data_IF_629892840377
#
_entry.id   IF_629892840377
#
_cell.length_a   1.000
_cell.length_b   1.000
_cell.length_c   1.000
_cell.angle_alpha   90.00
_cell.angle_beta   90.00
_cell.angle_gamma   90.00
#
_symmetry.space_group_name_H-M   'P 1'
#
loop_
_entity.id
_entity.type
_entity.pdbx_description
1 polymer ?
#
# COMPACT_ATOMS: atom_id res chain seq x y z
N UNK A 1 -27.70 -11.13 -33.11
CA UNK A 1 -27.46 -10.24 -32.06
C UNK A 1 -28.50 -9.61 -30.78
N UNK A 2 -28.03 -9.45 -29.56
CA UNK A 2 -29.63 -8.97 -28.51
C UNK A 2 -29.91 -7.81 -29.26
N UNK A 3 -30.87 -7.96 -29.08
CA UNK A 3 -31.85 -6.41 -29.41
C UNK A 3 -31.95 -5.81 -28.24
N UNK A 4 -32.47 -4.50 -27.85
CA UNK A 4 -32.88 -3.40 -26.86
C UNK A 4 -34.30 -4.17 -26.11
N UNK A 5 -35.20 -4.72 -27.59
CA UNK A 5 -36.53 -5.04 -27.53
C UNK A 5 -36.33 -6.47 -26.53
N UNK A 6 -35.76 -7.27 -27.19
CA UNK A 6 -35.17 -8.70 -26.18
C UNK A 6 -35.00 -8.25 -24.96
N UNK A 7 -34.16 -7.22 -24.45
CA UNK A 7 -33.50 -6.89 -23.12
C UNK A 7 -34.55 -6.48 -22.07
N UNK A 8 -35.71 -5.56 -22.56
CA UNK A 8 -36.90 -5.18 -21.87
C UNK A 8 -37.67 -6.21 -21.73
N UNK A 9 -38.36 -7.05 -22.71
CA UNK A 9 -39.27 -8.27 -22.60
C UNK A 9 -38.80 -9.40 -21.53
N UNK A 10 -36.97 -9.13 -22.01
CA UNK A 10 -37.13 -10.33 -20.22
C UNK A 10 -36.94 -9.69 -19.10
N UNK A 11 -36.52 -8.18 -19.07
CA UNK A 11 -37.22 -7.44 -17.42
C UNK A 11 -39.03 -7.70 -17.13
N UNK A 12 -39.60 -8.09 -18.28
CA UNK A 12 -41.10 -7.66 -18.00
C UNK A 12 -41.57 -9.18 -17.84
N UNK A 13 -40.95 -10.22 -18.25
CA UNK A 13 -40.99 -11.34 -17.79
C UNK A 13 -40.15 -12.14 -16.57
N UNK A 14 -39.37 -11.30 -15.88
CA UNK A 14 -39.07 -11.41 -14.83
C UNK A 14 -39.93 -10.82 -13.86
N UNK A 15 -40.29 -9.73 -13.94
CA UNK A 15 -40.92 -9.36 -13.46
C UNK A 15 -42.25 -9.47 -13.00
N UNK A 16 -43.19 -10.25 -14.36
CA UNK A 16 -44.02 -10.90 -14.20
C UNK A 16 -44.15 -12.71 -13.17
N UNK A 17 -42.98 -12.97 -13.30
CA UNK A 17 -42.58 -14.68 -12.33
C UNK A 17 -42.06 -13.82 -10.78
N UNK A 18 -41.90 -12.63 -10.68
CA UNK A 18 -41.64 -12.39 -8.93
C UNK A 18 -42.60 -11.50 -8.75
N UNK A 19 -44.03 -11.08 -9.35
CA UNK A 19 -45.07 -10.54 -8.81
C UNK A 19 -44.22 -8.88 -8.63
N UNK A 20 -42.90 -8.65 -9.04
CA UNK A 20 -42.33 -7.05 -8.43
C UNK A 20 -41.08 -6.85 -9.39
N UNK A 21 -40.59 -5.83 -9.17
CA UNK A 21 -39.76 -5.39 -10.18
C UNK A 21 -38.58 -5.70 -9.50
N UNK A 22 -37.83 -6.17 -10.62
CA UNK A 22 -36.44 -7.29 -10.07
C UNK A 22 -35.31 -6.44 -9.71
N UNK A 23 -34.84 -7.06 -8.76
CA UNK A 23 -33.53 -6.24 -8.78
C UNK A 23 -32.75 -7.25 -9.66
N UNK A 24 -31.23 -6.88 -9.54
CA UNK A 24 -30.30 -7.39 -10.46
C UNK A 24 -30.23 -8.87 -10.05
N UNK A 25 -29.93 -9.09 -8.93
CA UNK A 25 -29.71 -10.38 -7.96
C UNK A 25 -31.13 -11.37 -8.61
N UNK A 26 -31.87 -10.66 -8.32
CA UNK A 26 -33.32 -11.49 -8.28
C UNK A 26 -32.99 -12.11 -9.77
N UNK A 27 -33.27 -11.03 -10.90
CA UNK A 27 -32.93 -11.65 -12.23
C UNK A 27 -32.02 -12.65 -12.38
N UNK A 28 -30.78 -12.57 -11.87
CA UNK A 28 -29.86 -13.30 -12.40
C UNK A 28 -30.08 -14.98 -11.62
N UNK A 29 -31.30 -14.99 -10.45
CA UNK A 29 -31.31 -15.71 -9.86
C UNK A 29 -32.60 -16.72 -10.63
N UNK A 30 -33.02 -16.15 -11.40
CA UNK A 30 -34.16 -16.54 -12.18
C UNK A 30 -33.74 -17.65 -13.69
N UNK A 31 -32.15 -16.82 -14.35
CA UNK A 31 -31.78 -17.75 -14.95
C UNK A 31 -32.20 -17.14 -16.37
N UNK A 32 -33.16 -16.03 -16.24
CA UNK A 32 -33.46 -15.53 -17.62
C UNK A 32 -32.55 -14.83 -18.75
N UNK A 33 -32.74 -15.07 -19.92
CA UNK A 33 -31.84 -14.68 -21.46
C UNK A 33 -32.55 -13.30 -21.74
N UNK A 34 -31.73 -12.12 -22.12
CA UNK A 34 -30.14 -12.20 -21.92
C UNK A 34 -30.15 -12.01 -20.47
N UNK A 35 -28.30 -12.26 -20.26
CA UNK A 35 -28.10 -11.93 -18.99
C UNK A 35 -28.22 -10.53 -18.74
N UNK A 36 -27.85 -10.35 -17.35
CA UNK A 36 -28.17 -8.85 -16.65
C UNK A 36 -26.93 -7.95 -17.21
N UNK A 37 -25.97 -8.35 -17.35
CA UNK A 37 -24.60 -7.92 -18.28
C UNK A 37 -24.52 -7.48 -19.76
N UNK A 38 -25.56 -8.55 -20.75
CA UNK A 38 -25.82 -8.37 -21.21
C UNK A 38 -26.98 -7.11 -21.30
N UNK A 39 -27.86 -7.07 -20.96
CA UNK A 39 -29.04 -5.84 -20.77
C UNK A 39 -28.29 -4.60 -20.59
N UNK A 40 -27.46 -4.23 -19.40
CA UNK A 40 -26.59 -3.08 -19.17
C UNK A 40 -25.36 -2.66 -20.05
N UNK A 41 -25.36 -3.69 -21.12
CA UNK A 41 -24.31 -3.12 -21.96
C UNK A 41 -25.16 -2.84 -23.62
N UNK A 42 -26.36 -3.28 -23.69
CA UNK A 42 -26.97 -3.30 -24.94
C UNK A 42 -27.83 -1.70 -24.55
N UNK A 43 -28.92 -1.65 -23.14
CA UNK A 43 -29.54 -0.51 -23.21
C UNK A 43 -28.44 0.25 -22.31
N UNK A 44 -27.44 0.52 -21.79
CA UNK A 44 -26.86 0.93 -20.97
C UNK A 44 -26.87 1.41 -19.25
N UNK A 45 -27.83 0.99 -18.90
CA UNK A 45 -28.08 1.02 -17.58
C UNK A 45 -28.46 0.11 -17.01
N UNK A 46 -28.99 -0.68 -15.66
CA UNK A 46 -30.07 -1.43 -15.47
C UNK A 46 -31.39 -1.01 -15.11
N UNK A 47 -31.43 0.49 -14.32
CA UNK A 47 -32.59 1.21 -14.04
C UNK A 47 -33.01 1.83 -15.26
N UNK A 48 -32.04 2.32 -16.50
CA UNK A 48 -32.26 2.88 -17.55
C UNK A 48 -33.13 1.64 -18.40
N UNK A 49 -33.51 0.25 -18.15
CA UNK A 49 -33.79 -0.60 -18.80
C UNK A 49 -34.85 -0.81 -18.04
N UNK A 50 -34.89 -1.25 -16.86
CA UNK A 50 -36.54 -0.94 -15.84
C UNK A 50 -37.38 0.26 -15.71
N UNK A 51 -36.47 1.07 -16.24
CA UNK A 51 -37.86 2.98 -16.73
C UNK A 51 -38.25 2.08 -17.97
N UNK A 52 -37.55 1.95 -19.00
CA UNK A 52 -37.73 1.80 -20.69
C UNK A 52 -38.54 0.43 -20.45
N UNK A 53 -38.09 -0.65 -19.60
CA UNK A 53 -39.78 -1.83 -19.37
C UNK A 53 -40.92 -1.74 -18.80
N UNK A 54 -41.11 -0.12 -17.85
CA UNK A 54 -42.20 0.13 -17.51
C UNK A 54 -42.48 -0.15 -15.97
N UNK A 55 -41.00 -0.53 -15.77
CA UNK A 55 -41.14 -1.39 -14.46
C UNK A 55 -40.17 -0.11 -13.09
N UNK A 56 -40.76 -0.35 -11.90
CA UNK A 56 -40.15 0.18 -10.85
C UNK A 56 -38.66 0.70 -10.60
N UNK A 57 -37.85 1.61 -10.87
CA UNK A 57 -36.26 1.45 -10.65
C UNK A 57 -36.43 1.68 -9.00
N UNK A 58 -35.35 1.18 -8.44
CA UNK A 58 -34.20 1.68 -7.75
C UNK A 58 -33.88 2.92 -7.53
N UNK A 59 -34.32 3.76 -7.19
CA UNK A 59 -33.44 4.77 -6.80
C UNK A 59 -32.30 4.75 -6.41
N UNK A 60 -31.41 5.50 -7.03
CA UNK A 60 -29.86 5.43 -6.95
C UNK A 60 -29.31 6.42 -5.61
N UNK A 61 -29.86 5.93 -4.56
CA UNK A 61 -30.36 6.52 -2.96
C UNK A 61 -31.43 6.11 -1.91
N UNK A 62 -31.69 5.25 -2.52
CA UNK A 62 -33.32 4.85 -1.65
C UNK A 62 -32.68 3.67 -0.52
N UNK A 63 -31.95 3.50 0.25
CA UNK A 63 -31.96 2.80 1.92
C UNK A 63 -31.27 3.76 2.57
N UNK A 64 -32.22 4.52 3.15
CA UNK A 64 -32.09 4.74 4.71
C UNK A 64 -30.97 4.66 5.53
N UNK A 65 -30.16 5.39 5.93
CA UNK A 65 -29.39 5.51 6.74
C UNK A 65 -28.46 4.73 7.07
N UNK A 66 -27.87 4.12 6.14
CA UNK A 66 -26.98 3.28 6.18
C UNK A 66 -25.38 2.97 5.57
N UNK A 67 -24.85 3.70 6.27
CA UNK A 67 -23.25 4.23 5.50
C UNK A 67 -23.02 3.03 5.35
N UNK A 68 -22.46 2.89 4.23
CA UNK A 68 -21.42 1.75 3.35
C UNK A 68 -20.17 1.75 4.08
N UNK A 69 -19.74 2.49 4.69
CA UNK A 69 -18.97 2.75 5.63
C UNK A 69 -18.85 1.95 6.65
N UNK A 70 -18.04 0.62 6.46
CA UNK A 70 -18.00 -0.20 7.40
C UNK A 70 -17.17 0.54 8.69
N UNK A 71 -18.04 0.02 10.21
CA UNK A 71 -17.82 1.15 11.24
C UNK A 71 -16.30 1.03 11.47
N UNK A 72 -15.51 1.68 12.17
CA UNK A 72 -14.24 1.64 12.61
C UNK A 72 -13.69 0.66 13.41
N UNK A 73 -13.03 0.27 13.14
CA UNK A 73 -12.30 -1.04 13.86
C UNK A 73 -11.84 -0.65 15.20
N UNK A 74 -12.07 -1.77 15.97
CA UNK A 74 -11.05 -0.84 17.62
C UNK A 74 -9.85 -0.57 17.28
N UNK A 75 -8.70 -1.39 16.78
CA UNK A 75 -7.55 -1.01 16.77
C UNK A 75 -7.54 0.11 15.76
N UNK A 76 -8.07 0.78 15.28
CA UNK A 76 -7.38 2.51 14.66
C UNK A 76 -7.54 3.03 15.60
N UNK A 77 -6.44 3.80 15.98
CA UNK A 77 -6.92 5.41 16.74
C UNK A 77 -6.85 6.48 15.22
N UNK A 78 -7.90 7.29 15.68
CA UNK A 78 -8.29 8.60 14.97
C UNK A 78 -8.03 9.47 15.61
N UNK A 79 -7.13 10.81 14.70
CA UNK A 79 -7.26 12.25 15.86
C UNK A 79 -8.04 12.67 15.62
N UNK A 80 -8.38 13.57 16.97
CA UNK A 80 -9.09 14.17 17.82
C UNK A 80 -10.40 14.42 16.90
N UNK A 81 -9.94 15.80 16.09
CA UNK A 81 -10.30 16.21 14.70
C UNK A 81 -11.19 15.66 13.67
N UNK A 82 -10.65 14.41 13.81
CA UNK A 82 -11.08 13.10 12.71
C UNK A 82 -12.18 12.40 12.69
N UNK A 83 -13.08 12.69 12.25
CA UNK A 83 -14.64 11.35 12.24
C UNK A 83 -14.22 10.22 11.09
N UNK A 84 -14.33 8.76 11.69
CA UNK A 84 -14.26 7.64 10.70
C UNK A 84 -15.27 7.94 9.29
N UNK A 85 -15.95 8.20 9.32
CA UNK A 85 -17.40 8.13 8.34
C UNK A 85 -17.02 9.15 7.46
N UNK A 86 -16.72 10.06 7.77
CA UNK A 86 -15.97 11.56 6.65
C UNK A 86 -14.88 11.27 5.71
N UNK A 87 -13.57 9.94 6.29
CA UNK A 87 -12.78 9.81 5.44
C UNK A 87 -13.23 9.28 4.26
N UNK A 88 -11.89 10.31 3.39
CA UNK A 88 -11.61 8.81 2.26
C UNK A 88 -11.52 7.02 2.29
N UNK A 89 -11.81 6.37 1.27
CA UNK A 89 -11.86 5.18 1.16
C UNK A 89 -10.36 4.49 1.61
N UNK A 90 -9.76 5.59 0.81
CA UNK A 90 -8.40 5.69 1.14
C UNK A 90 -7.62 6.22 2.52
N UNK A 91 -7.95 7.12 3.24
CA UNK A 91 -7.61 7.43 4.24
C UNK A 91 -7.97 6.38 5.43
N UNK A 92 -9.39 5.76 5.00
CA UNK A 92 -9.78 4.60 5.81
C UNK A 92 -8.80 3.34 5.68
N UNK A 93 -8.30 3.25 3.97
CA UNK A 93 -7.38 2.20 4.44
C UNK A 93 -6.27 2.35 4.91
N UNK A 94 -5.29 3.83 4.73
CA UNK A 94 -4.37 4.24 5.45
C UNK A 94 -4.27 3.78 7.02
N UNK A 95 -5.64 4.31 7.14
CA UNK A 95 -5.07 4.09 9.04
C UNK A 95 -5.12 2.86 9.31
N UNK A 96 -6.18 1.73 8.56
CA UNK A 96 -6.43 0.63 9.02
C UNK A 96 -5.10 -0.21 9.19
N UNK A 97 -4.42 0.15 7.92
CA UNK A 97 -3.23 -0.50 7.40
C UNK A 97 -1.37 0.60 8.08
N UNK A 98 -1.86 1.17 8.85
CA UNK A 98 -1.09 2.48 9.55
C UNK A 98 0.12 1.30 10.37
N UNK A 99 -0.72 0.55 11.22
CA UNK A 99 0.45 -0.39 12.23
C UNK A 99 0.71 -1.48 11.11
N UNK A 100 0.37 -1.69 10.63
CA UNK A 100 0.66 -3.04 9.73
C UNK A 100 2.19 -2.45 9.05
N UNK A 101 1.66 -1.81 8.27
CA UNK A 101 2.72 -0.98 8.03
C UNK A 101 3.86 -0.28 8.36
N UNK A 102 3.59 0.15 9.70
CA UNK A 102 4.70 0.49 10.47
C UNK A 102 5.82 -0.43 11.12
N UNK A 103 4.82 -1.56 11.49
CA UNK A 103 5.20 -3.45 11.64
C UNK A 103 6.55 -3.49 10.59
N UNK A 104 6.18 -3.40 9.37
CA UNK A 104 6.70 -4.02 8.27
C UNK A 104 8.18 -3.45 8.28
N UNK A 105 8.15 -1.89 8.60
CA UNK A 105 9.08 -0.99 8.18
C UNK A 105 9.93 -0.71 9.68
N UNK A 106 9.48 -1.29 10.92
CA UNK A 106 10.22 -1.86 12.10
C UNK A 106 11.40 -2.81 11.83
N UNK A 107 10.10 -4.03 11.09
CA UNK A 107 10.70 -5.71 11.27
C UNK A 107 12.06 -5.25 9.88
N UNK A 108 11.56 -4.93 8.67
CA UNK A 108 12.84 -4.36 7.81
C UNK A 108 14.07 -3.93 8.75
N UNK A 109 13.99 -3.23 8.91
CA UNK A 109 14.75 -2.43 9.55
C UNK A 109 16.23 -2.69 11.07
N UNK A 110 15.27 -3.68 11.40
CA UNK A 110 15.65 -4.39 12.19
C UNK A 110 16.41 -5.51 11.54
N UNK A 111 16.16 -5.97 10.82
CA UNK A 111 16.39 -7.33 10.17
C UNK A 111 17.90 -6.29 9.09
N UNK A 112 18.14 -5.01 8.53
CA UNK A 112 18.65 -4.89 8.03
C UNK A 112 19.77 -4.27 9.12
N UNK A 113 19.32 -4.07 10.35
CA UNK A 113 20.64 -3.87 11.41
C UNK A 113 21.05 -5.24 11.66
N UNK A 114 20.83 -6.51 12.13
CA UNK A 114 20.93 -7.13 12.36
C UNK A 114 21.81 -7.97 11.29
N UNK A 115 21.55 -7.80 10.19
CA UNK A 115 22.43 -8.44 9.15
C UNK A 115 23.65 -7.23 8.46
N UNK A 116 23.53 -6.38 8.89
CA UNK A 116 24.66 -5.07 8.71
C UNK A 116 26.13 -5.31 9.98
N UNK A 117 25.37 -5.69 11.30
CA UNK A 117 26.35 -6.11 12.31
C UNK A 117 26.93 -7.57 11.93
N UNK A 118 26.58 -8.41 11.36
CA UNK A 118 26.91 -9.87 11.02
C UNK A 118 28.42 -9.52 10.03
N UNK A 119 27.59 -8.70 9.08
CA UNK A 119 28.63 -8.53 7.77
C UNK A 119 29.55 -7.42 8.48
N UNK A 120 29.51 -6.67 9.01
CA UNK A 120 30.88 -5.99 9.97
C UNK A 120 31.48 -7.21 10.49
N UNK A 121 30.95 -8.15 11.68
CA UNK A 121 31.26 -9.42 12.27
C UNK A 121 32.72 -9.83 11.57
N UNK A 122 31.98 -10.63 10.14
CA UNK A 122 32.29 -11.44 9.59
C UNK A 122 33.33 -10.82 8.26
N UNK A 123 33.49 -9.41 7.80
CA UNK A 123 34.49 -9.02 6.81
C UNK A 123 34.87 -7.92 7.10
N UNK A 124 34.74 -7.07 7.92
CA UNK A 124 35.38 -5.63 8.59
C UNK A 124 35.90 -5.49 9.91
N UNK A 125 37.24 -4.82 9.61
CA UNK A 125 37.98 -4.45 10.85
C UNK A 125 38.70 -2.86 10.22
N UNK A 126 38.96 -1.82 11.41
CA UNK A 126 39.42 -0.65 11.37
C UNK A 126 40.95 -1.01 10.60
N UNK A 127 40.89 -0.05 9.19
CA UNK A 127 41.77 0.04 8.33
C UNK A 127 43.02 0.93 9.12
N UNK A 128 42.63 1.48 9.92
CA UNK A 128 43.77 1.99 10.95
C UNK A 128 44.37 1.48 11.95
N UNK A 129 43.44 0.36 12.52
CA UNK A 129 44.29 0.74 14.11
C UNK A 129 43.65 -1.17 14.47
N UNK A 130 42.47 -1.62 13.23
CA UNK A 130 42.47 -3.04 13.37
C UNK A 130 41.47 -4.01 14.31
N UNK A 131 40.44 -3.11 15.10
CA UNK A 131 39.49 -2.86 15.57
C UNK A 131 39.02 -3.89 14.80
N UNK A 132 38.09 -4.81 15.77
CA UNK A 132 37.22 -5.75 15.05
C UNK A 132 36.14 -5.88 15.47
N UNK A 133 35.34 -5.03 16.63
CA UNK A 133 34.74 -5.15 16.93
C UNK A 133 32.93 -4.39 16.72
N UNK A 134 32.27 -5.08 16.21
CA UNK A 134 31.19 -4.45 14.52
C UNK A 134 30.60 -3.35 15.10
N UNK A 135 30.06 -3.03 16.97
CA UNK A 135 29.53 -1.88 17.07
C UNK A 135 30.45 -0.60 17.33
N UNK A 136 31.91 -0.55 16.91
CA UNK A 136 33.08 0.17 16.97
C UNK A 136 33.08 0.51 15.96
N UNK A 137 32.56 -0.19 14.71
CA UNK A 137 33.08 -0.27 13.11
C UNK A 137 31.92 0.95 12.34
N UNK A 138 32.41 1.74 11.07
CA UNK A 138 31.72 2.95 10.80
C UNK A 138 32.38 2.33 9.25
N UNK A 139 31.21 3.30 8.22
CA UNK A 139 32.28 3.32 6.97
C UNK A 139 32.10 4.70 6.68
N UNK A 140 33.07 4.87 5.99
CA UNK A 140 33.50 6.57 5.80
C UNK A 140 34.06 6.21 4.52
N UNK A 141 32.95 7.37 3.76
CA UNK A 141 33.53 7.50 1.91
C UNK A 141 34.43 8.22 1.85
N UNK A 142 35.89 8.12 1.66
CA UNK A 142 36.87 9.18 0.99
C UNK A 142 36.36 10.35 -0.09
N UNK A 143 37.37 11.21 0.26
CA UNK A 143 36.75 12.61 -0.85
C UNK A 143 37.16 12.06 -2.01
N UNK A 144 36.00 12.33 -2.77
CA UNK A 144 35.99 12.60 -4.43
C UNK A 144 35.71 11.21 -4.42
N UNK A 145 34.32 10.23 -3.92
CA UNK A 145 34.02 9.77 -4.37
C UNK A 145 32.45 9.93 -3.97
N UNK A 146 31.91 9.49 -5.37
CA UNK A 146 30.39 10.18 -5.36
C UNK A 146 29.19 8.92 -4.33
N UNK A 147 29.16 9.08 -2.98
CA UNK A 147 27.95 8.60 -2.49
C UNK A 147 26.36 8.53 -2.79
N UNK A 148 25.63 7.63 -2.79
CA UNK A 148 24.14 7.82 -2.59
C UNK A 148 24.21 8.43 -1.67
N UNK A 149 24.14 7.69 -0.11
CA UNK A 149 23.68 8.26 1.13
C UNK A 149 24.52 7.34 2.03
N UNK A 150 24.99 7.63 3.25
CA UNK A 150 25.44 7.37 4.41
C UNK A 150 25.14 5.94 4.66
N UNK A 151 25.64 4.81 5.02
CA UNK A 151 25.19 2.97 4.72
C UNK A 151 24.09 2.83 6.30
N UNK A 152 25.08 3.65 7.58
CA UNK A 152 23.50 4.06 8.15
C UNK A 152 22.29 4.54 7.89
N UNK A 153 22.37 5.90 7.46
CA UNK A 153 20.76 5.82 7.00
C UNK A 153 20.26 5.25 5.77
N UNK A 154 20.75 4.61 5.01
CA UNK A 154 20.65 3.81 4.07
C UNK A 154 19.63 2.10 4.78
N UNK A 155 20.17 2.00 5.94
CA UNK A 155 19.50 1.09 6.94
C UNK A 155 18.62 1.62 7.69
N UNK A 156 18.55 2.89 8.46
CA UNK A 156 17.66 3.76 8.71
C UNK A 156 16.50 4.03 7.96
N UNK A 157 16.45 4.22 6.68
CA UNK A 157 15.34 4.33 5.61
C UNK A 157 14.87 2.83 4.75
N UNK A 158 15.55 1.77 5.34
CA UNK A 158 14.72 0.45 4.81
C UNK A 158 15.11 0.18 3.65
N UNK A 159 16.87 0.97 3.00
CA UNK A 159 17.15 0.47 1.66
C UNK A 159 17.46 -1.06 1.56
N UNK A 160 17.10 -1.37 0.23
CA UNK A 160 17.74 -3.13 -0.49
C UNK A 160 19.02 -3.42 -0.04
N UNK A 161 19.34 -4.32 0.12
CA UNK A 161 20.81 -5.29 0.41
C UNK A 161 21.40 -5.02 -0.67
N UNK A 162 21.37 -5.54 -1.96
CA UNK A 162 22.32 -5.57 -2.89
C UNK A 162 22.59 -3.72 -2.71
N UNK A 163 21.69 -2.90 -2.51
CA UNK A 163 21.72 -1.16 -3.16
C UNK A 163 22.83 -0.86 -1.67
N UNK A 164 22.73 -1.35 -0.57
CA UNK A 164 23.77 -0.95 0.64
C UNK A 164 25.01 -1.61 0.44
N UNK A 165 24.78 -3.17 0.01
CA UNK A 165 26.47 -3.57 -0.67
C UNK A 165 27.16 -2.66 -1.33
N UNK A 166 26.57 -2.39 -2.36
CA UNK A 166 27.05 -1.72 -3.56
C UNK A 166 28.08 -0.43 -2.78
N UNK A 167 27.07 0.72 -1.60
CA UNK A 167 27.58 1.83 -0.91
C UNK A 167 28.67 1.54 -0.20
N UNK A 168 28.92 0.27 0.55
CA UNK A 168 29.68 -0.28 1.33
C UNK A 168 31.17 -0.49 0.42
N UNK A 169 31.10 -1.10 -0.81
CA UNK A 169 32.71 -1.05 -1.52
C UNK A 169 32.66 0.46 -1.99
N UNK A 170 32.21 1.28 -1.90
CA UNK A 170 32.83 2.63 -1.79
C UNK A 170 33.63 3.21 -0.53
N UNK A 171 33.36 2.63 0.66
CA UNK A 171 33.94 3.09 1.82
C UNK A 171 35.40 2.31 2.30
N UNK A 172 35.65 3.13 3.03
CA UNK A 172 36.94 2.38 3.90
C UNK A 172 36.50 2.57 5.15
N UNK A 173 36.25 0.82 6.10
CA UNK A 173 35.88 0.57 7.53
C UNK A 173 36.82 0.98 8.51
N UNK A 174 36.36 2.09 8.85
CA UNK A 174 37.12 2.98 10.38
C UNK A 174 36.19 2.34 11.29
N UNK A 175 36.81 2.50 12.55
CA UNK A 175 36.31 2.38 14.16
C UNK A 175 35.80 4.16 14.37
N UNK A 176 35.05 4.53 15.23
CA UNK A 176 34.68 5.50 15.58
C UNK A 176 35.30 6.30 15.58
N UNK A 177 36.73 5.98 16.44
CA UNK A 177 38.00 6.95 17.23
C UNK A 177 38.55 7.29 15.46
N UNK A 178 39.07 6.36 15.01
CA UNK A 178 39.74 6.55 14.16
C UNK A 178 38.95 7.57 13.15
N UNK A 179 37.27 7.32 12.57
CA UNK A 179 36.79 7.85 11.87
C UNK A 179 36.64 9.26 12.21
N UNK A 180 36.48 9.60 13.53
CA UNK A 180 36.55 10.76 14.05
C UNK A 180 37.92 11.64 13.69
N UNK A 181 39.55 11.07 14.02
CA UNK A 181 40.48 11.51 13.48
C UNK A 181 40.49 11.95 11.98
N UNK A 182 40.34 11.03 11.02
CA UNK A 182 39.76 11.48 9.40
C UNK A 182 39.65 12.88 9.63
N UNK A 183 38.31 12.84 9.83
CA UNK A 183 37.11 14.06 9.37
C UNK A 183 37.75 15.00 10.13
N UNK A 184 38.84 15.23 11.59
CA UNK A 184 39.47 16.26 12.10
C UNK A 184 40.58 16.46 11.23
N UNK A 185 41.37 15.73 10.39
CA UNK A 185 42.47 16.14 9.78
C UNK A 185 42.22 16.85 8.23
N UNK A 186 41.17 15.92 7.87
CA UNK A 186 40.61 17.00 6.70
C UNK A 186 39.90 18.19 6.32
N UNK A 187 39.72 18.43 8.00
CA UNK A 187 38.83 19.58 8.19
C UNK A 187 39.83 20.88 8.33
N UNK A 188 41.05 20.71 9.12
CA UNK A 188 42.12 21.41 9.15
C UNK A 188 43.30 21.10 8.34
N UNK A 189 43.12 20.62 7.09
CA UNK A 189 43.62 20.82 6.02
C UNK A 189 43.03 22.06 4.74
N UNK A 190 42.49 22.95 5.22
CA UNK A 190 41.74 23.94 4.36
C UNK A 190 42.38 25.56 5.00
#
# INVERSE_FOLDING_TARGET
MTTEQECLDALRRAAADLGESPSKVQYEKLGHQPASTTIMRVVGGWNEAKEQAGLETVEAGGQTGISRTAPKPDDVELDDDEVWEELSPHQRWYRKNRDRQQGKKKRRRRELRAWLTEYKREHCRCERCGEPHPACLDFHHPEGVEKRDGVARMVNRAFSKPSIREEIRKCIVLCANCHRKEHYASEDAE
#
